data_IF_003726998638
#
_entry.id   IF_003726998638
#
_cell.length_a   1.000
_cell.length_b   1.000
_cell.length_c   1.000
_cell.angle_alpha   90.00
_cell.angle_beta   90.00
_cell.angle_gamma   90.00
#
_symmetry.space_group_name_H-M   'P 1'
#
loop_
_entity.id
_entity.type
_entity.pdbx_description
1 polymer ?
#
# COMPACT_ATOMS: atom_id res chain seq x y z
N UNK A 1 17.11 15.44 -17.10
CA UNK A 1 16.82 14.47 -15.99
C UNK A 1 15.91 14.02 -15.39
N UNK A 2 15.50 12.53 -14.96
CA UNK A 2 14.41 12.11 -14.73
C UNK A 2 14.08 12.73 -13.27
N UNK A 3 12.96 13.08 -12.87
CA UNK A 3 12.30 13.02 -11.56
C UNK A 3 11.07 12.78 -11.25
N UNK A 4 10.44 12.24 -12.25
CA UNK A 4 9.23 11.40 -11.68
C UNK A 4 8.79 10.65 -12.69
N UNK A 5 8.25 9.22 -12.49
CA UNK A 5 8.10 7.86 -13.04
C UNK A 5 6.58 7.92 -12.70
N UNK A 6 5.84 7.66 -13.92
CA UNK A 6 4.53 7.35 -13.96
C UNK A 6 3.77 5.77 -13.79
N UNK A 7 3.33 5.58 -12.73
CA UNK A 7 2.70 3.90 -13.22
C UNK A 7 1.39 3.76 -13.43
N UNK A 8 0.90 2.96 -14.33
CA UNK A 8 -0.35 2.71 -14.71
C UNK A 8 -0.53 1.53 -12.97
N UNK A 9 -2.06 1.51 -12.82
CA UNK A 9 -3.04 1.11 -11.91
C UNK A 9 -3.71 -0.20 -12.08
N UNK A 10 -3.79 -1.51 -11.44
CA UNK A 10 -4.81 -2.36 -11.26
C UNK A 10 -5.46 -2.43 -10.32
N UNK A 11 -6.47 -2.49 -10.32
CA UNK A 11 -7.41 -2.22 -9.31
C UNK A 11 -7.38 -3.68 -9.00
N UNK A 12 -7.21 -4.01 -7.39
CA UNK A 12 -7.68 -5.32 -6.94
C UNK A 12 -8.71 -5.25 -6.14
N UNK A 13 -9.90 -5.82 -6.49
CA UNK A 13 -11.66 -6.20 -5.79
C UNK A 13 -10.92 -6.90 -4.09
N UNK A 14 -11.14 -5.75 -3.37
CA UNK A 14 -11.57 -6.46 -1.86
C UNK A 14 -12.38 -6.37 -1.59
N UNK A 15 -13.41 -7.34 -1.32
CA UNK A 15 -14.82 -7.25 -0.68
C UNK A 15 -14.65 -7.66 0.78
N UNK A 16 -14.05 -8.36 1.61
CA UNK A 16 -14.40 -8.84 2.77
C UNK A 16 -13.35 -8.43 3.92
N UNK A 17 -13.97 -8.51 4.99
CA UNK A 17 -13.00 -7.75 6.55
C UNK A 17 -11.52 -8.45 6.39
N UNK A 18 -10.79 -7.80 7.40
CA UNK A 18 -9.77 -9.20 8.17
C UNK A 18 -9.64 -8.76 9.70
N UNK A 19 -9.09 -10.14 9.98
CA UNK A 19 -9.06 -10.16 11.49
C UNK A 19 -8.67 -8.91 12.06
N UNK A 20 -8.98 -8.15 13.62
CA UNK A 20 -8.05 -7.12 14.03
C UNK A 20 -6.67 -7.60 14.80
N UNK A 21 -6.85 -8.72 15.19
CA UNK A 21 -5.65 -9.48 15.47
C UNK A 21 -5.18 -10.65 14.92
N UNK A 22 -3.98 -11.35 15.63
CA UNK A 22 -3.57 -12.57 14.70
C UNK A 22 -4.30 -13.45 15.76
N UNK A 23 -4.92 -14.51 15.18
CA UNK A 23 -5.41 -15.77 15.73
C UNK A 23 -4.73 -16.80 15.84
N UNK A 24 -4.17 -17.36 14.39
CA UNK A 24 -3.26 -18.31 14.17
C UNK A 24 -3.17 -18.54 12.98
N UNK A 25 -1.77 -19.43 13.14
CA UNK A 25 -1.23 -19.38 11.45
C UNK A 25 -1.72 -19.44 10.01
N UNK A 26 -2.83 -20.98 10.71
CA UNK A 26 -3.85 -21.40 8.90
C UNK A 26 -4.86 -20.09 9.11
N UNK A 27 -5.56 -18.85 9.89
CA UNK A 27 -6.01 -18.15 9.68
C UNK A 27 -5.23 -16.67 8.27
N UNK A 28 -3.85 -16.41 9.71
CA UNK A 28 -2.82 -15.71 8.43
C UNK A 28 -2.92 -15.79 7.19
N UNK A 29 -2.84 -17.36 6.54
CA UNK A 29 -2.35 -17.72 5.93
C UNK A 29 -3.81 -17.72 4.83
N UNK A 30 -4.85 -18.45 5.49
CA UNK A 30 -6.49 -17.54 5.05
C UNK A 30 -6.38 -16.38 4.15
N UNK A 31 -5.93 -15.30 4.98
CA UNK A 31 -6.03 -13.80 5.15
C UNK A 31 -4.76 -13.01 4.55
N UNK A 32 -4.06 -13.85 3.96
CA UNK A 32 -2.61 -13.26 3.30
C UNK A 32 -3.40 -12.17 2.14
N UNK A 33 -3.52 -11.15 2.34
CA UNK A 33 -4.17 -10.21 0.82
C UNK A 33 -3.77 -10.92 -0.37
N UNK A 34 -2.27 -11.21 -0.46
CA UNK A 34 -1.88 -11.03 -2.08
C UNK A 34 -2.15 -12.57 -2.53
N UNK A 35 -2.88 -13.77 -1.83
CA UNK A 35 -3.49 -14.76 -1.80
C UNK A 35 -4.85 -14.76 -2.33
N UNK A 36 -5.45 -13.92 -0.91
CA UNK A 36 -6.75 -13.85 -1.06
C UNK A 36 -7.65 -13.01 -2.47
N UNK A 37 -6.60 -12.08 -2.55
CA UNK A 37 -7.48 -11.24 -3.91
C UNK A 37 -6.51 -11.24 -5.68
N UNK A 38 -6.74 -12.36 -6.36
CA UNK A 38 -6.29 -12.06 -7.30
C UNK A 38 -7.36 -11.30 -8.14
N UNK A 39 -8.41 -10.84 -8.72
CA UNK A 39 -9.71 -10.33 -9.24
C UNK A 39 -9.16 -8.98 -9.63
N UNK A 40 -8.92 -8.98 -10.63
CA UNK A 40 -8.38 -7.34 -11.14
C UNK A 40 -8.72 -7.07 -12.38
N UNK A 41 -8.88 -5.71 -12.63
CA UNK A 41 -9.67 -4.66 -13.56
C UNK A 41 -8.36 -3.31 -13.81
N UNK A 42 -8.22 -3.37 -15.18
CA UNK A 42 -7.09 -2.15 -15.54
C UNK A 42 -6.22 -3.24 -16.54
N UNK A 43 -4.88 -3.34 -17.22
CA UNK A 43 -4.14 -1.56 -16.53
C UNK A 43 -5.12 -0.61 -16.73
N UNK A 44 -5.04 1.08 -16.07
CA UNK A 44 -5.65 2.25 -15.88
C UNK A 44 -4.68 3.17 -15.66
N UNK A 45 -4.78 4.05 -16.50
CA UNK A 45 -4.00 5.51 -16.00
C UNK A 45 -4.99 6.17 -15.05
N UNK A 46 -6.38 5.93 -14.47
CA UNK A 46 -7.56 6.52 -13.58
C UNK A 46 -6.92 6.72 -12.18
N UNK A 47 -6.67 7.37 -11.49
CA UNK A 47 -5.79 7.03 -9.97
C UNK A 47 -4.40 6.36 -10.45
N UNK A 48 -3.40 6.76 -11.50
CA UNK A 48 -2.43 6.76 -11.42
C UNK A 48 -1.43 6.95 -10.34
N UNK A 49 -0.17 6.18 -10.12
CA UNK A 49 0.69 6.67 -9.07
C UNK A 49 2.17 7.13 -9.64
N UNK A 50 2.55 7.82 -8.84
CA UNK A 50 3.78 8.72 -9.00
C UNK A 50 5.40 8.30 -8.20
N UNK A 51 6.12 7.86 -8.44
CA UNK A 51 7.41 7.76 -7.88
C UNK A 51 8.04 9.11 -8.13
N UNK A 52 8.37 9.89 -7.05
CA UNK A 52 8.92 11.03 -7.79
C UNK A 52 10.72 10.79 -6.74
N UNK A 53 11.06 12.30 -7.25
CA UNK A 53 12.43 12.72 -6.31
C UNK A 53 11.86 13.71 -5.74
N UNK A 54 11.77 13.94 -4.67
CA UNK A 54 10.94 15.42 -3.78
C UNK A 54 11.63 16.63 -3.97
N UNK A 55 13.44 16.68 -3.92
CA UNK A 55 14.06 17.46 -4.64
C UNK A 55 13.81 18.40 -5.61
N UNK A 56 13.38 17.62 -6.12
CA UNK A 56 12.84 17.87 -8.76
C UNK A 56 11.35 17.94 -8.14
N UNK A 57 10.49 18.31 -7.34
CA UNK A 57 9.08 18.33 -7.39
C UNK A 57 8.68 19.90 -6.54
N UNK A 58 7.91 20.68 -7.32
CA UNK A 58 7.43 22.38 -6.82
C UNK A 58 6.20 21.77 -5.98
N UNK A 59 5.39 20.90 -6.44
CA UNK A 59 3.80 20.91 -6.29
C UNK A 59 3.42 19.41 -6.26
N UNK A 60 3.09 19.20 -5.43
CA UNK A 60 2.69 16.93 -5.62
C UNK A 60 0.89 17.77 -4.97
N UNK A 61 0.28 16.97 -6.43
CA UNK A 61 -1.01 16.19 -5.82
C UNK A 61 -1.27 14.88 -5.40
N UNK A 62 -2.60 14.70 -4.88
CA UNK A 62 -2.69 13.38 -4.80
C UNK A 62 -2.27 11.97 -5.69
N UNK A 63 -2.65 12.20 -6.24
CA UNK A 63 -1.98 11.33 -7.31
C UNK A 63 -0.82 11.72 -8.84
N UNK A 64 -0.87 12.81 -8.39
CA UNK A 64 0.53 13.31 -9.78
C UNK A 64 1.20 14.87 -9.04
N UNK A 65 2.41 14.85 -9.35
CA UNK A 65 3.33 16.12 -9.36
C UNK A 65 2.80 17.08 -10.50
N UNK A 66 2.28 18.40 -9.93
CA UNK A 66 1.77 19.08 -10.79
C UNK A 66 2.86 20.40 -11.40
N UNK A 67 3.63 20.64 -10.54
CA UNK A 67 4.87 21.28 -10.75
C UNK A 67 6.10 20.55 -10.71
N UNK A 68 6.80 20.94 -11.42
CA UNK A 68 8.29 20.26 -11.72
C UNK A 68 9.18 21.52 -11.90
N UNK A 69 10.27 21.77 -11.27
CA UNK A 69 11.51 22.53 -11.96
C UNK A 69 11.90 22.36 -13.55
N UNK A 70 12.38 23.70 -13.97
CA UNK A 70 13.01 23.69 -14.91
C UNK A 70 13.86 22.74 -16.06
N UNK A 71 13.87 21.48 -16.55
CA UNK A 71 14.36 20.99 -17.09
C UNK A 71 14.14 19.08 -16.62
N UNK A 72 13.27 18.82 -15.78
CA UNK A 72 12.83 17.80 -15.33
C UNK A 72 12.01 16.97 -16.02
N UNK A 73 12.24 15.90 -16.84
CA UNK A 73 11.72 14.72 -17.21
C UNK A 73 10.29 13.96 -16.38
N UNK A 74 9.37 13.61 -17.89
CA UNK A 74 8.44 13.04 -16.60
C UNK A 74 8.90 11.38 -17.42
N UNK A 75 9.27 10.40 -16.94
CA UNK A 75 9.07 8.53 -17.34
C UNK A 75 7.89 8.23 -17.07
N UNK A 76 6.83 7.73 -18.38
CA UNK A 76 5.77 7.11 -18.37
C UNK A 76 6.07 5.47 -18.49
N UNK A 77 5.93 4.48 -17.32
CA UNK A 77 6.23 3.24 -17.43
C UNK A 77 4.93 2.37 -18.42
N UNK A 78 5.70 1.81 -19.57
CA UNK A 78 4.77 0.74 -19.84
C UNK A 78 4.11 -0.36 -19.22
N UNK A 79 2.74 -0.35 -18.95
CA UNK A 79 1.60 -1.74 -17.93
C UNK A 79 2.48 -2.86 -18.20
N UNK A 80 3.21 -3.11 -18.99
CA UNK A 80 3.32 -4.23 -19.69
C UNK A 80 4.91 -4.61 -18.47
N UNK A 81 5.40 -3.76 -18.54
CA UNK A 81 6.54 -3.29 -18.08
C UNK A 81 6.79 -3.20 -16.50
N UNK A 82 5.39 -2.50 -15.93
CA UNK A 82 5.26 -2.01 -14.25
C UNK A 82 4.05 -1.87 -14.31
N UNK A 83 3.11 -2.10 -13.10
CA UNK A 83 1.95 -2.03 -12.80
C UNK A 83 2.06 -1.82 -11.30
N UNK A 84 1.24 -0.91 -10.46
CA UNK A 84 1.24 -1.36 -9.20
C UNK A 84 -0.41 -1.72 -9.03
N UNK A 85 -0.77 -2.84 -8.01
CA UNK A 85 -1.47 -3.08 -7.66
C UNK A 85 -2.42 -2.12 -6.39
N UNK A 86 -3.40 -1.77 -6.29
CA UNK A 86 -3.98 -0.55 -6.08
C UNK A 86 -5.02 -1.59 -5.03
N UNK A 87 -5.36 -1.82 -4.10
CA UNK A 87 -6.29 -2.39 -3.44
C UNK A 87 -7.34 -1.74 -3.02
N UNK A 88 -8.25 -2.15 -4.03
CA UNK A 88 -9.71 -1.47 -3.24
C UNK A 88 -11.05 -1.56 -2.63
N UNK A 89 -11.40 -1.37 -1.27
CA UNK A 89 -12.55 -1.76 -0.94
C UNK A 89 -13.67 -1.49 -1.29
N UNK A 90 -14.38 -2.36 -1.50
CA UNK A 90 -15.78 -2.47 -2.31
C UNK A 90 -17.28 -2.19 -1.58
N UNK A 91 -16.37 -2.73 0.04
CA UNK A 91 -17.79 -3.22 1.30
C UNK A 91 -18.18 -2.08 2.12
N UNK A 92 -17.06 -1.40 2.11
CA UNK A 92 -17.21 0.02 3.11
C UNK A 92 -17.09 1.36 2.93
N UNK A 93 -17.30 1.47 1.18
CA UNK A 93 -17.16 2.80 0.22
C UNK A 93 -18.60 3.32 0.33
N UNK A 94 -18.29 4.56 0.80
CA UNK A 94 -19.36 5.40 0.53
C UNK A 94 -20.17 5.85 -0.54
N UNK A 95 -19.01 6.67 -1.65
CA UNK A 95 -18.82 6.73 -2.84
C UNK A 95 -18.28 6.06 -3.84
N UNK A 96 -19.01 4.92 -5.06
CA UNK A 96 -18.23 4.46 -5.65
C UNK A 96 -17.53 3.28 -5.26
N UNK A 97 -18.50 2.23 -4.63
CA UNK A 97 -18.72 1.19 -3.96
C UNK A 97 -18.42 -0.10 -5.28
N UNK A 98 -19.49 0.12 -5.97
CA UNK A 98 -19.21 -0.48 -6.94
C UNK A 98 -18.65 -0.43 -8.29
N UNK A 99 -17.45 0.31 -7.92
CA UNK A 99 -16.70 0.82 -9.46
C UNK A 99 -16.73 -0.03 -10.26
N UNK A 100 -16.44 -1.68 -9.68
CA UNK A 100 -16.15 -2.82 -10.33
C UNK A 100 -17.35 -3.31 -11.25
N UNK A 101 -18.58 -2.83 -11.31
CA UNK A 101 -20.25 -3.40 -11.49
C UNK A 101 -20.80 -2.28 -11.92
N UNK A 102 -20.44 -1.22 -12.12
CA UNK A 102 -20.30 -0.16 -13.05
C UNK A 102 -19.48 0.17 -14.37
N UNK A 103 -21.04 0.36 -15.00
CA UNK A 103 -20.28 0.57 -16.52
C UNK A 103 -19.57 1.65 -16.62
N UNK A 104 -18.88 1.93 -17.75
CA UNK A 104 -18.15 2.85 -18.40
C UNK A 104 -18.95 4.01 -19.07
N UNK A 105 -18.81 4.94 -19.79
CA UNK A 105 -19.08 6.20 -20.09
C UNK A 105 -19.76 5.12 -21.85
N UNK A 106 -19.71 3.99 -22.18
CA UNK A 106 -19.71 3.95 -23.63
C UNK A 106 -20.70 2.75 -22.85
N UNK A 107 -21.25 2.59 -21.56
CA UNK A 107 -22.43 1.29 -21.15
C UNK A 107 -21.58 -0.46 -21.30
N UNK A 108 -20.39 -0.40 -21.29
CA UNK A 108 -19.22 -1.47 -20.74
C UNK A 108 -18.96 -1.75 -19.18
N UNK A 109 -19.39 -3.28 -19.15
CA UNK A 109 -18.83 -3.24 -17.54
C UNK A 109 -17.23 -3.81 -17.84
N UNK A 110 -16.56 -3.26 -16.83
CA UNK A 110 -14.90 -3.58 -16.36
C UNK A 110 -15.13 -4.98 -16.65
N UNK A 111 -13.31 -5.13 -17.63
CA UNK A 111 -13.56 -6.54 -17.73
C UNK A 111 -12.42 -7.23 -15.90
N UNK A 112 -13.37 -7.81 -15.18
CA UNK A 112 -12.48 -9.05 -14.50
C UNK A 112 -11.63 -9.98 -14.74
N UNK A 113 -10.26 -9.77 -14.66
CA UNK A 113 -9.71 -11.00 -14.48
C UNK A 113 -9.02 -11.34 -13.20
N UNK A 114 -8.65 -12.80 -13.36
CA UNK A 114 -8.08 -13.18 -12.09
C UNK A 114 -6.53 -13.22 -12.74
N UNK A 115 -5.58 -12.53 -11.89
CA UNK A 115 -4.29 -12.04 -12.03
C UNK A 115 -3.40 -12.43 -10.53
N UNK A 116 -2.99 -13.63 -10.35
CA UNK A 116 -2.32 -13.93 -9.35
C UNK A 116 -0.64 -13.65 -9.51
N UNK A 117 -0.12 -13.43 -8.07
CA UNK A 117 0.90 -13.10 -8.30
C UNK A 117 2.36 -14.34 -8.59
N UNK A 118 3.24 -13.85 -9.31
CA UNK A 118 4.21 -15.09 -9.52
C UNK A 118 4.58 -15.79 -8.44
N UNK A 119 4.46 -17.12 -8.84
CA UNK A 119 4.06 -18.37 -7.38
C UNK A 119 5.77 -18.23 -6.45
N UNK A 120 7.10 -17.77 -7.34
CA UNK A 120 8.14 -17.47 -6.93
C UNK A 120 8.01 -16.55 -5.41
N UNK A 121 7.77 -15.48 -6.52
CA UNK A 121 7.02 -14.24 -5.41
C UNK A 121 6.24 -13.97 -4.23
N UNK A 122 5.66 -15.13 -4.30
CA UNK A 122 4.45 -15.57 -3.58
C UNK A 122 4.52 -16.17 -2.50
N UNK A 123 5.81 -17.05 -2.68
CA UNK A 123 6.30 -18.15 -1.39
C UNK A 123 7.32 -17.60 -0.63
N UNK A 124 7.92 -16.50 -1.44
CA UNK A 124 8.88 -15.37 -0.79
C UNK A 124 8.17 -14.42 0.13
N UNK A 125 7.26 -13.60 -0.09
CA UNK A 125 6.49 -12.92 0.57
C UNK A 125 5.69 -13.68 1.62
N UNK A 126 4.83 -15.13 1.24
CA UNK A 126 4.58 -15.85 2.37
C UNK A 126 5.39 -16.46 3.53
N UNK A 127 6.64 -16.75 3.87
CA UNK A 127 7.85 -17.27 4.57
C UNK A 127 8.19 -15.39 4.95
N UNK A 128 8.44 -14.66 4.13
CA UNK A 128 8.40 -13.32 4.95
C UNK A 128 7.71 -12.44 6.09
N UNK A 129 6.07 -12.61 5.31
CA UNK A 129 4.92 -12.31 6.33
C UNK A 129 4.84 -13.25 7.75
N UNK A 130 4.99 -14.64 7.38
CA UNK A 130 4.42 -15.42 8.84
C UNK A 130 6.03 -15.32 9.90
N UNK A 131 7.26 -15.02 9.06
CA UNK A 131 8.73 -14.74 9.93
C UNK A 131 7.75 -13.63 10.68
N UNK A 132 7.55 -12.76 10.06
CA UNK A 132 7.46 -11.11 10.81
C UNK A 132 6.11 -11.37 11.96
N UNK A 133 5.12 -12.10 11.74
CA UNK A 133 3.43 -12.40 12.02
C UNK A 133 4.29 -12.80 13.53
N UNK A 134 5.13 -13.86 13.58
CA UNK A 134 5.44 -14.85 14.54
C UNK A 134 6.39 -14.13 15.40
N UNK A 135 7.33 -13.51 14.94
CA UNK A 135 8.23 -12.77 15.69
C UNK A 135 7.60 -11.34 16.21
N UNK A 136 6.45 -10.46 16.17
CA UNK A 136 5.99 -9.64 16.50
C UNK A 136 4.55 -10.53 18.03
N UNK A 137 4.39 -11.50 17.48
CA UNK A 137 3.24 -12.13 18.57
C UNK A 137 4.12 -13.30 19.16
N UNK A 138 4.70 -13.90 19.05
CA UNK A 138 5.76 -14.72 19.94
C UNK A 138 6.56 -13.88 21.10
N UNK A 139 6.96 -12.53 20.89
CA UNK A 139 7.67 -12.33 21.33
C UNK A 139 6.35 -11.85 23.02
N UNK A 140 7.21 -12.14 23.95
CA UNK A 140 6.50 -12.51 25.44
C UNK A 140 6.51 -10.39 25.10
N UNK A 141 5.30 -10.15 25.54
CA UNK A 141 5.01 -8.42 25.74
C UNK A 141 6.06 -8.16 26.99
N UNK A 142 6.93 -7.20 26.98
CA UNK A 142 7.57 -7.29 28.13
C UNK A 142 7.16 -6.18 29.00
N UNK A 143 7.17 -6.88 30.44
CA UNK A 143 6.12 -6.53 31.26
C UNK A 143 6.55 -4.92 31.29
N UNK A 144 5.95 -4.01 30.55
CA UNK A 144 6.54 -2.23 31.20
C UNK A 144 6.80 -1.77 32.18
N UNK A 145 6.68 -2.31 33.05
CA UNK A 145 7.82 -2.12 35.09
C UNK A 145 8.87 -2.89 34.25
N UNK A 146 9.53 -3.98 33.49
CA UNK A 146 10.76 -3.72 33.41
C UNK A 146 11.64 -2.56 32.20
N UNK A 147 10.78 -2.22 31.40
CA UNK A 147 11.17 -1.52 30.69
C UNK A 147 11.85 0.21 31.37
N UNK A 148 13.43 0.20 31.32
CA UNK A 148 13.84 1.00 31.99
C UNK A 148 12.91 2.78 31.37
N UNK A 149 12.83 3.74 32.68
CA UNK A 149 12.16 4.59 32.56
C UNK A 149 12.58 5.85 31.73
N UNK A 150 13.87 5.82 31.24
CA UNK A 150 14.63 6.67 30.22
C UNK A 150 13.93 6.03 28.64
N UNK A 151 14.01 4.95 28.53
CA UNK A 151 13.47 4.32 27.62
C UNK A 151 12.16 4.91 27.20
N UNK A 152 10.98 5.42 28.34
CA UNK A 152 9.86 4.94 28.31
C UNK A 152 9.45 6.68 27.92
N UNK A 153 10.29 7.43 28.99
CA UNK A 153 10.19 9.32 28.78
C UNK A 153 10.67 9.01 26.91
N UNK A 154 11.78 8.11 26.41
CA UNK A 154 12.11 8.71 24.46
C UNK A 154 10.79 8.39 23.86
N UNK A 155 10.00 7.48 24.27
CA UNK A 155 8.34 7.27 23.79
C UNK A 155 7.58 8.13 23.68
N UNK A 156 7.61 9.11 24.65
CA UNK A 156 6.86 10.30 25.13
C UNK A 156 7.70 11.30 23.99
N UNK A 157 7.26 11.44 22.83
CA UNK A 157 7.68 12.58 21.93
C UNK A 157 7.70 14.16 23.05
N UNK A 158 8.96 14.88 23.21
CA UNK A 158 7.96 16.41 23.90
C UNK A 158 7.02 16.78 22.89
N UNK A 159 6.31 17.88 23.76
CA UNK A 159 5.83 18.91 22.61
C UNK A 159 6.34 19.68 22.26
N UNK A 160 6.63 19.73 20.70
CA UNK A 160 7.75 20.32 19.92
C UNK A 160 7.41 21.86 19.56
N UNK A 161 6.95 22.17 20.70
CA UNK A 161 6.87 23.65 20.90
C UNK A 161 7.79 24.00 22.29
N UNK A 162 8.14 23.42 22.94
CA UNK A 162 9.25 23.53 24.19
C UNK A 162 10.14 22.47 23.92
N UNK A 163 10.38 21.72 22.80
CA UNK A 163 11.80 20.77 22.50
C UNK A 163 11.76 20.87 21.65
N UNK A 164 12.43 20.85 20.16
CA UNK A 164 12.73 19.97 19.05
C UNK A 164 13.14 18.65 18.97
N UNK A 165 12.58 17.87 19.54
CA UNK A 165 13.07 16.02 19.15
C UNK A 165 14.10 15.85 20.12
N UNK A 166 14.70 14.42 20.50
CA UNK A 166 15.84 13.83 21.20
C UNK A 166 16.61 14.95 20.41
N UNK A 167 17.79 15.10 20.94
CA UNK A 167 19.39 14.98 20.02
C UNK A 167 19.82 14.21 20.87
N UNK A 168 20.31 13.39 19.50
CA UNK A 168 21.22 11.82 19.45
C UNK A 168 22.92 12.35 19.39
#
# INVERSE_FOLDING_TARGET
MEGKACLNVVSVIKDEDYPEKFVNLETLEKEMIFKKYNKTIGPSWQGQKVVVRPEKIGIMSIHSAVAKYPGIRTLQLEPQKVVVRHLRSTKYRIFGSDWHKKADENGNLPVIQNTPLPQKFSESLHKAIVRRVLHVYDRIPVNCSLIPKELQKMLNHPDPFKEMWPRF
#
